data_IF_978764740709
#
_entry.id   IF_978764740709
#
_cell.length_a   1.000
_cell.length_b   1.000
_cell.length_c   1.000
_cell.angle_alpha   90.00
_cell.angle_beta   90.00
_cell.angle_gamma   90.00
#
_symmetry.space_group_name_H-M   'P 1'
#
loop_
_entity.id
_entity.type
_entity.pdbx_description
1 polymer ?
#
# COMPACT_ATOMS: atom_id res chain seq x y z
N UNK A 1 4.25 -7.11 -15.50
CA UNK A 1 4.69 -7.84 -13.98
C UNK A 1 4.16 -7.13 -13.34
N UNK A 2 3.51 -8.42 -12.14
CA UNK A 2 2.69 -8.73 -11.47
C UNK A 2 3.25 -7.63 -10.48
N UNK A 3 2.94 -6.39 -9.30
CA UNK A 3 3.33 -6.05 -7.91
C UNK A 3 3.50 -6.83 -7.17
N UNK A 4 4.26 -6.79 -6.49
CA UNK A 4 5.13 -7.96 -5.40
C UNK A 4 4.65 -7.40 -4.20
N UNK A 5 4.83 -8.15 -2.96
CA UNK A 5 4.74 -7.54 -1.63
C UNK A 5 6.31 -6.95 -1.73
N UNK A 6 7.16 -6.64 -2.13
CA UNK A 6 8.64 -5.88 -1.91
C UNK A 6 8.41 -4.62 -3.12
N UNK A 7 7.43 -4.91 -3.97
CA UNK A 7 7.11 -3.32 -4.45
C UNK A 7 6.21 -2.68 -3.79
N UNK A 8 5.08 -3.18 -2.88
CA UNK A 8 4.62 -2.25 -2.21
C UNK A 8 4.90 -1.60 -1.10
N UNK A 9 5.86 -2.29 -0.40
CA UNK A 9 6.99 -2.00 0.60
C UNK A 9 7.99 -1.14 0.25
N UNK A 10 8.63 -0.90 -1.13
CA UNK A 10 9.47 0.04 -1.27
C UNK A 10 8.98 1.22 -1.83
N UNK A 11 7.31 1.13 -1.91
CA UNK A 11 6.40 2.27 -2.06
C UNK A 11 6.32 3.01 -1.37
N UNK A 12 5.76 2.38 0.04
CA UNK A 12 5.81 2.66 1.68
C UNK A 12 7.00 3.76 1.70
N UNK A 13 8.01 2.79 1.64
CA UNK A 13 9.77 3.30 1.93
C UNK A 13 9.74 4.49 1.26
N UNK A 14 9.65 4.87 0.06
CA UNK A 14 10.00 6.12 -0.86
C UNK A 14 8.49 6.82 -0.08
N UNK A 15 7.61 6.82 0.07
CA UNK A 15 6.34 7.88 0.84
C UNK A 15 7.07 8.47 1.93
N UNK A 16 7.55 7.56 2.68
CA UNK A 16 8.68 8.24 4.01
C UNK A 16 8.59 7.34 5.15
N UNK A 17 9.60 6.92 6.46
CA UNK A 17 9.75 6.45 6.88
C UNK A 17 8.40 6.64 8.13
N UNK A 18 7.89 7.50 8.07
CA UNK A 18 6.46 8.08 9.05
C UNK A 18 5.53 6.92 8.23
N UNK A 19 5.17 7.21 6.90
CA UNK A 19 4.26 5.58 6.71
C UNK A 19 4.50 4.41 7.09
N UNK A 20 5.66 3.65 7.39
CA UNK A 20 6.21 2.27 7.14
C UNK A 20 6.15 2.35 8.58
N UNK A 21 6.15 3.66 9.47
CA UNK A 21 6.05 3.66 11.31
C UNK A 21 4.69 3.52 11.44
N UNK A 22 3.89 3.91 10.54
CA UNK A 22 2.36 3.90 11.27
C UNK A 22 2.10 2.07 10.96
N UNK A 23 2.64 1.85 9.77
CA UNK A 23 2.05 -0.06 9.92
C UNK A 23 2.83 -1.05 10.73
N UNK A 24 4.47 -0.63 11.23
CA UNK A 24 4.37 -0.98 12.47
C UNK A 24 3.64 -0.98 13.47
N UNK A 25 3.62 0.13 14.00
CA UNK A 25 2.89 0.51 15.20
C UNK A 25 1.40 0.15 14.69
N UNK A 26 0.69 -0.11 13.62
CA UNK A 26 -0.82 -1.04 14.02
C UNK A 26 -0.34 -2.83 13.86
N UNK A 27 0.63 -3.06 14.01
CA UNK A 27 0.91 -4.15 14.10
C UNK A 27 0.87 -4.43 15.48
N UNK A 28 1.62 -3.50 16.46
CA UNK A 28 2.77 -3.79 17.76
C UNK A 28 1.08 -3.44 18.82
N UNK A 29 0.15 -2.30 18.40
CA UNK A 29 -0.51 -1.50 18.85
C UNK A 29 -1.84 -2.59 19.25
N UNK A 30 -1.62 -3.67 18.40
CA UNK A 30 -2.77 -4.82 18.05
C UNK A 30 -3.19 -5.77 19.90
N UNK A 31 -2.23 -5.94 19.84
CA UNK A 31 -1.97 -6.71 21.36
C UNK A 31 -3.61 -6.94 22.24
N UNK A 32 -3.95 -8.18 22.36
CA UNK A 32 -3.56 -9.48 22.18
C UNK A 32 -4.08 -9.93 21.28
N UNK A 33 -4.69 -9.41 20.25
CA UNK A 33 -5.30 -9.93 19.10
C UNK A 33 -4.81 -9.26 17.77
N UNK A 34 -3.66 -10.12 17.34
CA UNK A 34 -2.05 -9.57 16.16
C UNK A 34 -3.19 -9.48 15.15
N UNK A 35 -3.40 -8.05 15.08
CA UNK A 35 -3.24 -7.44 13.63
C UNK A 35 -2.43 -8.24 12.21
N UNK A 36 -2.71 -7.71 10.84
CA UNK A 36 -1.64 -8.41 9.93
C UNK A 36 -0.29 -8.07 9.86
N UNK A 37 0.74 -8.47 9.81
CA UNK A 37 1.89 -7.98 9.98
C UNK A 37 2.52 -6.41 8.56
N UNK A 38 2.96 -5.95 8.52
CA UNK A 38 3.19 -4.87 7.61
C UNK A 38 3.39 -5.84 6.18
N UNK A 39 4.02 -7.03 6.58
CA UNK A 39 4.33 -7.76 5.20
C UNK A 39 2.80 -8.58 4.58
N UNK A 40 2.24 -8.66 5.49
CA UNK A 40 0.44 -9.12 5.17
C UNK A 40 0.19 -7.96 4.70
N UNK A 41 0.12 -6.94 5.06
CA UNK A 41 -0.63 -5.66 4.29
C UNK A 41 -0.30 -5.50 3.03
N UNK A 42 1.07 -5.27 2.56
CA UNK A 42 1.83 -5.47 1.54
C UNK A 42 1.65 -6.39 0.51
N UNK A 43 1.28 -7.19 0.87
CA UNK A 43 1.11 -8.93 -0.06
C UNK A 43 -0.06 -8.54 -0.48
N UNK A 44 -1.58 -8.23 0.76
CA UNK A 44 -2.70 -8.01 0.43
C UNK A 44 -3.10 -7.24 -0.76
N UNK A 45 -2.28 -5.70 -0.80
CA UNK A 45 -2.37 -4.84 -1.33
C UNK A 45 -1.75 -4.86 -2.72
N UNK A 46 -0.72 -5.90 -2.75
CA UNK A 46 -0.22 -6.27 -4.33
C UNK A 46 -1.47 -7.12 -4.95
N UNK A 47 -1.78 -7.94 -4.19
CA UNK A 47 -2.72 -8.92 -4.48
C UNK A 47 -4.08 -7.78 -5.33
N UNK A 48 -4.55 -6.84 -4.20
CA UNK A 48 -5.63 -5.94 -4.79
C UNK A 48 -5.15 -5.56 -5.62
N UNK A 49 -4.45 -4.28 -6.40
CA UNK A 49 -4.14 -3.98 -7.39
C UNK A 49 -3.70 -4.62 -8.11
N UNK A 50 -3.39 -5.84 -8.18
CA UNK A 50 -2.88 -6.76 -9.68
C UNK A 50 -4.36 -7.42 -9.91
N UNK A 51 -5.29 -7.20 -8.66
CA UNK A 51 -6.90 -7.55 -9.53
C UNK A 51 -7.07 -6.66 -9.88
N UNK A 52 -7.41 -5.74 -9.74
CA UNK A 52 -7.57 -4.36 -10.33
C UNK A 52 -6.66 -3.58 -11.60
N UNK A 53 -6.17 -4.30 -12.14
CA UNK A 53 -5.41 -4.56 -13.44
C UNK A 53 -4.02 -3.52 -13.30
N UNK A 54 -4.16 -2.84 -12.73
CA UNK A 54 -3.03 -1.44 -12.29
C UNK A 54 -1.90 -2.24 -11.92
N UNK A 55 -1.49 -3.52 -11.36
CA UNK A 55 -0.11 -3.98 -11.25
C UNK A 55 0.33 -4.49 -12.20
N UNK A 56 -0.39 -5.07 -13.47
CA UNK A 56 0.00 -5.99 -14.60
C UNK A 56 -0.35 -4.78 -15.62
N UNK A 57 -0.55 -3.30 -15.29
CA UNK A 57 -0.93 -2.49 -16.95
C UNK A 57 0.34 -1.65 -17.02
N UNK A 58 1.06 -1.81 -18.33
CA UNK A 58 2.54 -1.45 -18.82
C UNK A 58 2.03 -0.05 -18.43
N UNK A 59 0.77 0.82 -18.88
CA UNK A 59 1.06 1.94 -18.67
C UNK A 59 0.65 2.80 -17.17
N UNK A 60 0.97 2.05 -15.82
CA UNK A 60 0.80 2.71 -15.24
C UNK A 60 1.87 2.32 -14.12
N UNK A 61 2.66 3.19 -13.11
CA UNK A 61 3.86 3.24 -12.56
C UNK A 61 3.56 3.25 -11.35
N UNK A 62 3.64 2.93 -10.29
CA UNK A 62 3.22 2.73 -8.83
C UNK A 62 5.13 3.66 -8.18
N UNK A 63 4.17 4.94 -8.16
CA UNK A 63 5.06 5.76 -7.59
C UNK A 63 5.58 5.63 -5.95
N UNK A 64 4.68 5.85 -5.10
CA UNK A 64 4.59 5.99 -3.46
C UNK A 64 3.05 5.63 -3.02
N UNK A 65 3.38 5.02 -1.76
CA UNK A 65 2.16 4.29 -1.04
C UNK A 65 2.21 5.06 -0.10
N UNK A 66 0.78 6.24 0.22
CA UNK A 66 0.91 6.79 1.39
C UNK A 66 0.09 5.77 2.71
N UNK A 67 0.24 5.62 3.81
CA UNK A 67 -0.49 5.10 4.79
C UNK A 67 -0.35 5.78 5.84
N UNK A 68 -2.08 6.31 5.88
CA UNK A 68 -2.24 6.84 6.72
C UNK A 68 -3.25 6.30 8.21
N UNK A 69 -2.89 6.39 9.46
CA UNK A 69 -3.12 5.69 10.33
C UNK A 69 -4.95 6.27 10.60
N UNK A 70 -5.65 5.26 11.00
CA UNK A 70 -7.11 6.09 11.24
C UNK A 70 -7.44 5.08 12.44
N UNK A 71 -7.72 5.57 13.84
CA UNK A 71 -7.74 5.29 14.85
C UNK A 71 -6.64 3.96 15.24
N UNK A 72 -7.27 2.75 15.18
CA UNK A 72 -6.28 1.80 15.11
C UNK A 72 -5.83 1.09 14.12
N UNK A 73 -6.68 1.87 12.91
CA UNK A 73 -6.45 0.88 11.47
C UNK A 73 -5.23 1.54 10.81
N UNK A 74 -5.05 1.38 9.49
CA UNK A 74 -4.21 2.20 8.78
C UNK A 74 -5.26 1.93 7.57
N UNK A 75 -4.74 3.19 6.54
CA UNK A 75 -5.43 3.45 5.47
C UNK A 75 -4.11 3.26 4.34
N UNK A 76 -4.24 2.99 3.45
CA UNK A 76 -3.29 2.94 2.54
C UNK A 76 -4.09 3.66 0.88
N UNK A 77 -3.26 4.48 0.63
CA UNK A 77 -3.97 4.82 -1.19
C UNK A 77 -2.17 4.94 -1.86
N UNK A 78 -2.55 4.28 -2.74
CA UNK A 78 -1.43 4.22 -3.81
C UNK A 78 -1.33 5.60 -4.77
N UNK A 79 -0.60 5.96 -5.21
CA UNK A 79 0.25 7.07 -6.25
C UNK A 79 0.47 6.00 -7.31
N UNK A 80 -0.41 6.28 -8.43
CA UNK A 80 0.09 5.45 -9.76
C UNK A 80 0.08 6.67 -10.86
N UNK A 81 1.44 6.85 -11.55
CA UNK A 81 1.88 7.17 -12.43
C UNK A 81 0.85 6.88 -13.67
N UNK A 82 0.01 7.58 -15.01
CA UNK A 82 0.12 7.10 -16.23
C UNK A 82 0.89 7.41 -17.03
N UNK A 83 1.79 6.71 -18.09
CA UNK A 83 2.72 7.05 -18.73
C UNK A 83 2.51 7.74 -19.80
N UNK A 84 1.58 7.56 -20.42
CA UNK A 84 1.47 7.76 -21.49
C UNK A 84 0.93 9.57 -21.28
N UNK A 85 -0.16 9.81 -20.43
CA UNK A 85 -0.61 11.56 -20.08
C UNK A 85 0.43 12.20 -19.52
N UNK A 86 1.47 11.19 -17.88
CA UNK A 86 2.03 12.10 -17.14
C UNK A 86 1.32 12.25 -15.75
N UNK A 87 -0.10 11.86 -15.87
CA UNK A 87 -1.36 12.38 -14.70
C UNK A 87 -1.26 11.42 -13.63
N UNK A 88 -0.58 12.10 -12.61
CA UNK A 88 -0.88 11.27 -11.58
C UNK A 88 -2.56 10.81 -11.02
N UNK A 89 -2.67 9.73 -10.72
CA UNK A 89 -3.66 9.03 -10.16
C UNK A 89 -3.86 8.18 -8.34
N UNK A 90 -4.86 8.38 -7.83
CA UNK A 90 -4.95 7.83 -6.42
C UNK A 90 -5.96 6.72 -6.59
N UNK A 91 -5.55 5.74 -5.72
CA UNK A 91 -6.38 4.42 -5.63
C UNK A 91 -7.55 5.13 -4.66
N UNK A 92 -8.58 4.53 -4.62
CA UNK A 92 -9.10 4.54 -3.50
C UNK A 92 -9.23 4.07 -2.39
N UNK A 93 -8.69 4.67 -0.93
CA UNK A 93 -8.50 4.73 0.03
C UNK A 93 -8.75 2.99 0.64
N UNK A 94 -7.46 2.33 1.02
CA UNK A 94 -8.08 0.61 1.46
C UNK A 94 -7.94 0.22 2.84
N UNK A 95 -8.78 -0.01 4.00
CA UNK A 95 -8.27 0.18 5.46
C UNK A 95 -8.98 -1.32 5.84
N UNK A 96 -9.36 -2.31 5.35
CA UNK A 96 -9.88 -3.65 5.91
C UNK A 96 -8.85 -4.95 5.52
N UNK A 97 -7.41 -4.73 6.44
CA UNK A 97 -6.85 -5.82 6.53
C UNK A 97 -6.89 -6.02 7.56
N UNK A 98 -7.50 -7.39 7.40
CA UNK A 98 -8.14 -8.55 8.72
C UNK A 98 -7.04 -9.90 8.96
#
# INVERSE_FOLDING_TARGET
MALTRDDIRDSVERAGDEHWGALRRHHEDAYPNPKPTPGDVCKGEAERLNQLGLGNAPDFELLETRVERVGEEVRLTHVLRHRPTGARLLTEPFQDYK
#
